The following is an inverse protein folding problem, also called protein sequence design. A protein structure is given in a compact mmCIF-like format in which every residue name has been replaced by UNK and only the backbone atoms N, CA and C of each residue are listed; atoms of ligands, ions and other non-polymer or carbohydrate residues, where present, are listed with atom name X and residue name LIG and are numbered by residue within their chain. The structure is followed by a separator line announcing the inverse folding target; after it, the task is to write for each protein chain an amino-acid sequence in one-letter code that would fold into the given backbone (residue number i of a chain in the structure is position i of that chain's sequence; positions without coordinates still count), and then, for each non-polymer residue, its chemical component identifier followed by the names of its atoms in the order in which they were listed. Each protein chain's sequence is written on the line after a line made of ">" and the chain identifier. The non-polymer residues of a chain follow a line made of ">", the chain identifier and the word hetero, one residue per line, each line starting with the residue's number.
data_IF_124015027575
#
_entry.id   IF_124015027575
#
_cell.length_a   1.000
_cell.length_b   1.000
_cell.length_c   1.000
_cell.angle_alpha   90.00
_cell.angle_beta   90.00
_cell.angle_gamma   90.00
#
_symmetry.space_group_name_H-M   'P 1'
#
loop_
_entity.id
_entity.type
_entity.pdbx_description
1 polymer ?
#
# COMPACT_ATOMS: atom_id res chain seq x y z
N UNK A 1 -5.80 13.12 -25.16
CA UNK A 1 -5.95 11.74 -24.38
C UNK A 1 -5.55 11.05 -25.95
N UNK A 2 -4.22 10.17 -25.90
CA UNK A 2 -4.42 8.70 -26.36
C UNK A 2 -5.11 7.84 -26.44
N UNK A 3 -6.00 8.06 -27.35
CA UNK A 3 -7.03 6.88 -27.31
C UNK A 3 -6.21 5.36 -27.94
N UNK A 4 -6.00 5.12 -26.34
CA UNK A 4 -5.54 3.57 -26.43
C UNK A 4 -6.78 2.49 -26.47
N UNK A 5 -6.95 1.69 -27.80
CA UNK A 5 -7.60 0.85 -27.95
C UNK A 5 -7.38 -0.56 -27.25
N UNK A 6 -8.06 -1.44 -26.72
CA UNK A 6 -8.35 -2.93 -26.10
C UNK A 6 -7.33 -3.72 -26.41
N UNK A 7 -7.11 -3.52 -28.09
CA UNK A 7 -5.77 -4.55 -28.46
C UNK A 7 -4.63 -3.92 -27.81
N UNK A 8 -4.69 -2.69 -28.39
CA UNK A 8 -2.95 -2.21 -27.47
C UNK A 8 -2.89 -2.23 -25.71
N UNK A 9 -4.25 -2.48 -25.20
CA UNK A 9 -4.01 -2.74 -23.48
C UNK A 9 -3.84 -4.52 -23.51
N UNK A 10 -4.16 -5.14 -24.54
CA UNK A 10 -4.29 -6.78 -24.26
C UNK A 10 -2.58 -7.03 -24.76
N UNK A 11 -2.14 -6.17 -25.72
CA UNK A 11 -0.68 -6.50 -25.91
C UNK A 11 0.23 -5.87 -24.69
N UNK A 12 0.21 -4.76 -23.87
CA UNK A 12 0.70 -4.71 -22.67
C UNK A 12 0.25 -5.51 -21.67
N UNK A 13 -1.02 -6.18 -21.51
CA UNK A 13 -1.22 -7.37 -20.47
C UNK A 13 -0.52 -8.66 -20.94
N UNK A 14 -0.50 -9.06 -21.86
CA UNK A 14 0.40 -9.85 -22.62
C UNK A 14 2.01 -9.90 -21.97
N UNK A 15 2.53 -8.43 -22.01
CA UNK A 15 3.91 -8.17 -21.11
C UNK A 15 4.02 -8.70 -20.35
N UNK A 16 2.90 -8.43 -19.42
CA UNK A 16 2.71 -8.37 -17.76
C UNK A 16 2.27 -10.05 -17.57
N UNK A 17 1.92 -10.94 -18.18
CA UNK A 17 1.28 -11.73 -18.02
C UNK A 17 2.41 -12.88 -18.44
N UNK A 18 3.31 -12.25 -18.99
CA UNK A 18 5.02 -13.60 -19.83
C UNK A 18 5.84 -13.93 -18.60
N UNK A 19 5.64 -15.29 -18.16
CA UNK A 19 6.56 -15.26 -17.23
C UNK A 19 8.17 -15.34 -17.90
N UNK A 20 8.57 -15.60 -18.65
CA UNK A 20 9.69 -15.03 -19.31
C UNK A 20 10.25 -14.16 -19.19
N UNK A 21 9.52 -13.27 -19.01
CA UNK A 21 10.06 -11.54 -19.14
C UNK A 21 10.67 -11.68 -17.49
N UNK A 22 11.84 -10.77 -17.67
CA UNK A 22 12.58 -9.72 -16.93
C UNK A 22 11.40 -9.18 -15.72
N UNK A 23 11.14 -9.24 -14.48
CA UNK A 23 10.63 -8.45 -13.73
C UNK A 23 10.25 -7.13 -13.82
N UNK A 24 11.58 -6.69 -13.81
CA UNK A 24 11.68 -5.11 -14.18
C UNK A 24 10.51 -4.77 -15.42
N UNK A 25 10.33 -5.39 -16.77
CA UNK A 25 9.34 -5.55 -17.74
C UNK A 25 7.97 -5.63 -17.52
N UNK A 26 8.10 -6.62 -16.50
CA UNK A 26 6.24 -6.70 -16.47
C UNK A 26 6.00 -5.39 -15.39
N UNK A 27 6.35 -4.62 -14.76
CA UNK A 27 6.64 -4.27 -13.40
C UNK A 27 5.78 -2.85 -14.20
N UNK A 28 6.47 -2.28 -15.31
CA UNK A 28 6.51 -1.83 -16.11
C UNK A 28 5.33 -1.55 -16.99
N UNK A 29 5.13 -2.76 -17.31
CA UNK A 29 3.71 -3.11 -17.91
C UNK A 29 2.31 -2.71 -17.39
N UNK A 30 2.82 -3.34 -15.99
CA UNK A 30 1.59 -3.14 -14.82
C UNK A 30 1.65 -1.53 -14.20
N UNK A 31 2.70 -0.71 -14.16
CA UNK A 31 2.12 0.41 -14.35
C UNK A 31 1.56 1.49 -14.98
N UNK A 32 2.22 0.97 -16.19
CA UNK A 32 1.33 1.51 -17.63
C UNK A 32 -0.19 0.79 -17.67
N UNK A 33 -0.43 -0.10 -17.42
CA UNK A 33 -2.24 -0.87 -17.28
C UNK A 33 -2.88 0.20 -15.91
N UNK A 34 -2.33 0.16 -14.85
CA UNK A 34 -2.59 1.32 -13.85
C UNK A 34 -2.82 2.44 -14.58
N UNK A 35 -2.24 3.10 -15.04
CA UNK A 35 -1.94 4.29 -15.24
C UNK A 35 -3.30 4.74 -16.75
N UNK A 36 -3.60 3.63 -17.41
CA UNK A 36 -4.58 3.90 -18.44
C UNK A 36 -5.55 3.25 -17.79
N UNK A 37 -5.84 2.42 -17.13
CA UNK A 37 -7.11 2.42 -16.19
C UNK A 37 -8.37 1.32 -17.15
N UNK A 38 -9.14 1.42 -16.14
CA UNK A 38 -10.69 0.77 -17.13
C UNK A 38 -10.83 -0.92 -16.78
N UNK A 39 -11.63 -1.14 -17.02
CA UNK A 39 -12.24 -2.65 -16.89
C UNK A 39 -11.34 -3.70 -17.26
N UNK A 40 -10.70 -3.36 -18.97
CA UNK A 40 -9.84 -4.44 -19.88
C UNK A 40 -8.87 -3.77 -18.99
N UNK A 41 -8.26 -2.90 -18.46
CA UNK A 41 -6.53 -3.00 -17.45
C UNK A 41 -6.58 -3.70 -16.48
N UNK A 42 -8.14 -3.28 -15.65
CA UNK A 42 -8.31 -4.70 -14.70
C UNK A 42 -7.88 -5.90 -14.84
N UNK A 43 -8.90 -6.47 -15.74
CA UNK A 43 -8.80 -7.61 -16.32
C UNK A 43 -7.19 -8.60 -16.37
N UNK A 44 -6.54 -7.48 -17.03
CA UNK A 44 -5.46 -7.82 -17.30
C UNK A 44 -4.27 -8.07 -16.13
N UNK A 45 -4.06 -7.00 -15.38
CA UNK A 45 -4.00 -7.04 -14.19
C UNK A 45 -4.51 -8.54 -13.19
N UNK A 46 -5.68 -8.56 -13.32
CA UNK A 46 -5.96 -9.69 -12.50
C UNK A 46 -5.59 -11.09 -13.05
N UNK A 47 -5.74 -11.36 -14.37
CA UNK A 47 -4.84 -12.25 -15.00
C UNK A 47 -3.35 -13.02 -14.16
N UNK A 48 -2.85 -11.99 -13.95
CA UNK A 48 -1.35 -12.42 -13.22
C UNK A 48 -1.30 -12.82 -11.64
N UNK A 49 -2.28 -13.02 -11.05
CA UNK A 49 -2.92 -13.00 -9.88
C UNK A 49 -1.67 -14.40 -9.22
N UNK A 50 -2.11 -15.27 -10.16
CA UNK A 50 -1.33 -16.96 -10.40
C UNK A 50 0.30 -17.10 -10.75
N UNK A 51 0.84 -15.70 -10.60
CA UNK A 51 2.42 -15.72 -10.41
C UNK A 51 2.99 -15.87 -9.24
N UNK A 52 4.33 -16.47 -9.36
CA UNK A 52 4.78 -17.50 -8.48
C UNK A 52 5.52 -16.02 -7.50
N UNK A 53 5.43 -15.31 -8.03
CA UNK A 53 5.96 -14.27 -7.35
C UNK A 53 5.03 -13.26 -6.56
N UNK A 54 5.34 -13.17 -5.23
CA UNK A 54 4.43 -12.90 -4.24
C UNK A 54 4.66 -11.20 -4.28
N UNK A 55 5.96 -10.64 -4.42
CA UNK A 55 6.10 -9.59 -4.40
C UNK A 55 5.24 -8.38 -5.87
N UNK A 56 5.22 -9.47 -6.94
CA UNK A 56 4.53 -8.77 -7.94
C UNK A 56 3.10 -9.15 -7.70
N UNK A 57 2.71 -10.03 -7.36
CA UNK A 57 1.18 -10.36 -7.06
C UNK A 57 0.61 -9.03 -5.79
N UNK A 58 1.57 -8.87 -5.15
CA UNK A 58 1.31 -7.68 -4.04
C UNK A 58 0.85 -6.28 -4.98
N UNK A 59 2.33 -6.02 -5.72
CA UNK A 59 1.63 -4.55 -6.62
C UNK A 59 0.99 -4.89 -7.76
N UNK A 60 0.27 -5.82 -8.23
CA UNK A 60 -0.70 -6.01 -8.57
C UNK A 60 -2.13 -5.57 -7.73
N UNK A 61 -2.31 -5.87 -6.82
CA UNK A 61 -3.61 -5.72 -5.54
C UNK A 61 -2.76 -3.65 -5.45
N UNK A 62 -1.97 -3.59 -4.75
CA UNK A 62 -1.70 -2.18 -5.09
C UNK A 62 -2.28 -1.73 -6.29
N UNK A 63 -2.25 -1.43 -7.21
CA UNK A 63 -2.01 -0.86 -8.50
C UNK A 63 -3.43 -1.16 -8.49
N UNK A 64 -4.14 -2.13 -8.56
CA UNK A 64 -5.73 -2.12 -8.53
C UNK A 64 -6.44 -0.55 -7.48
N UNK A 65 -5.88 -0.87 -6.23
CA UNK A 65 -6.53 0.16 -4.92
C UNK A 65 -5.99 1.41 -5.55
N UNK A 66 -4.77 1.83 -6.55
CA UNK A 66 -4.73 3.10 -6.54
C UNK A 66 -5.36 3.19 -7.95
N UNK A 67 -6.26 2.73 -8.57
CA UNK A 67 -6.83 3.11 -10.05
C UNK A 67 -8.24 3.56 -8.60
N UNK A 68 -8.56 3.05 -7.95
CA UNK A 68 -9.45 3.83 -7.46
C UNK A 68 -11.39 3.15 -8.16
N UNK A 69 -11.21 1.84 -8.97
CA UNK A 69 -12.07 1.58 -9.62
C UNK A 69 -12.80 0.27 -9.14
N UNK A 70 -14.11 0.70 -8.49
CA UNK A 70 -14.93 -0.16 -7.94
C UNK A 70 -15.17 -1.66 -8.73
N UNK A 71 -14.97 -1.71 -9.99
CA UNK A 71 -14.62 -3.01 -10.70
C UNK A 71 -13.71 -3.78 -10.19
N UNK A 72 -12.55 -3.51 -9.77
CA UNK A 72 -11.53 -4.18 -9.07
C UNK A 72 -12.19 -4.72 -7.67
N UNK A 73 -12.91 -4.76 -6.93
CA UNK A 73 -13.59 -5.33 -5.45
C UNK A 73 -13.68 -6.59 -5.85
N UNK A 74 -14.52 -7.54 -6.53
CA UNK A 74 -14.58 -8.96 -6.54
C UNK A 74 -13.47 -9.50 -6.57
N UNK A 75 -12.39 -9.15 -7.48
CA UNK A 75 -11.32 -9.57 -6.84
C UNK A 75 -10.29 -9.53 -6.38
N UNK A 76 -10.23 -8.05 -5.60
CA UNK A 76 -9.22 -7.62 -4.42
C UNK A 76 -10.18 -8.45 -3.17
N UNK A 77 -11.40 -9.01 -3.55
CA UNK A 77 -12.24 -9.74 -1.75
C UNK A 77 -11.89 -11.12 -2.13
N UNK A 78 -11.59 -11.67 -3.40
CA UNK A 78 -11.39 -12.94 -3.67
C UNK A 78 -9.90 -13.22 -3.21
N UNK A 79 -9.28 -12.32 -3.34
CA UNK A 79 -7.44 -12.57 -2.68
C UNK A 79 -7.54 -11.98 -1.09
N UNK A 80 -8.26 -11.38 -0.96
CA UNK A 80 -7.86 -11.09 0.80
C UNK A 80 -8.46 -12.62 1.79
N UNK A 81 -9.85 -12.90 1.00
CA UNK A 81 -9.92 -14.68 1.59
C UNK A 81 -8.96 -15.68 0.80
N UNK A 82 -8.45 -15.70 0.20
CA UNK A 82 -8.02 -16.35 -0.65
C UNK A 82 -6.67 -16.98 0.38
N UNK A 83 -6.93 -17.78 1.38
CA UNK A 83 -5.68 -18.01 2.22
C UNK A 83 -4.17 -19.13 1.83
N UNK A 84 -4.54 -19.22 0.60
CA UNK A 84 -3.45 -20.05 -0.05
C UNK A 84 -2.46 -18.48 -0.55
N UNK A 85 -3.12 -17.58 -0.45
CA UNK A 85 -2.21 -16.34 -0.98
C UNK A 85 -1.32 -16.03 0.33
N UNK A 86 -0.13 -15.49 -0.18
CA UNK A 86 0.41 -15.05 1.30
C UNK A 86 0.78 -14.06 1.91
N UNK A 87 0.39 -13.68 3.19
CA UNK A 87 -0.04 -12.47 3.82
C UNK A 87 0.28 -11.03 3.45
N UNK A 88 1.84 -11.12 2.82
CA UNK A 88 2.14 -9.66 1.93
C UNK A 88 1.00 -9.56 0.85
N UNK A 89 0.73 -10.49 0.11
CA UNK A 89 -0.74 -10.34 -1.04
C UNK A 89 -1.76 -9.93 -0.46
N UNK A 90 -2.14 -10.57 1.01
CA UNK A 90 -3.98 -10.26 1.55
C UNK A 90 -3.66 -9.34 2.00
N UNK A 91 -3.06 -8.63 2.88
CA UNK A 91 -2.77 -7.11 3.25
C UNK A 91 -3.34 -6.36 2.13
N UNK A 92 -2.16 -6.50 0.96
CA UNK A 92 -2.47 -5.56 -0.09
C UNK A 92 -4.09 -5.59 -0.68
N UNK A 93 -4.49 -6.56 -0.73
CA UNK A 93 -5.56 -6.75 -1.08
C UNK A 93 -6.73 -5.99 -0.28
N UNK A 94 -6.85 -6.20 0.98
CA UNK A 94 -7.66 -5.29 2.46
C UNK A 94 -7.42 -4.29 2.40
N UNK A 95 -5.75 -3.20 1.67
CA UNK A 95 -5.40 -2.21 1.84
C UNK A 95 -6.08 -1.60 0.70
N UNK A 96 -6.20 -2.08 -0.84
CA UNK A 96 -6.78 -1.67 -1.94
C UNK A 96 -8.22 -1.87 -1.89
N UNK A 97 -8.87 -2.23 -1.14
CA UNK A 97 -9.81 -2.27 -0.60
C UNK A 97 -11.03 -0.77 -0.07
N UNK A 98 -10.08 -0.66 0.72
CA UNK A 98 -9.95 1.10 1.72
C UNK A 98 -9.22 2.05 0.84
N UNK A 99 -8.39 1.64 0.06
CA UNK A 99 -8.18 2.77 -1.13
C UNK A 99 -9.16 3.18 -2.31
N UNK A 100 -9.70 2.15 -2.46
CA UNK A 100 -11.37 2.68 -3.76
C UNK A 100 -12.04 3.22 -2.83
N UNK A 101 -12.31 3.24 -1.50
CA UNK A 101 -12.89 3.90 -0.72
C UNK A 101 -14.55 3.47 -0.74
N UNK A 102 -14.81 2.14 -1.51
CA UNK A 102 -16.43 2.03 -1.34
C UNK A 102 -16.84 1.50 -0.36
N UNK A 103 -17.94 2.09 0.23
CA UNK A 103 -18.49 1.62 1.39
C UNK A 103 -19.11 0.22 1.38
N UNK A 104 -19.33 -0.39 0.23
CA UNK A 104 -20.09 -1.73 0.20
C UNK A 104 -18.67 -2.81 1.10
N UNK A 105 -17.55 -2.42 0.62
CA UNK A 105 -16.52 -3.29 1.40
C UNK A 105 -16.28 -3.40 2.75
N UNK A 106 -17.31 -2.37 3.40
CA UNK A 106 -17.03 -2.25 4.96
C UNK A 106 -17.22 -4.02 5.78
N UNK A 107 -18.62 -4.81 5.36
CA UNK A 107 -18.79 -5.91 6.31
C UNK A 107 -17.56 -6.93 5.81
N UNK A 108 -17.01 -7.12 4.66
CA UNK A 108 -16.23 -8.05 4.08
C UNK A 108 -14.64 -7.31 5.36
N UNK A 109 -14.28 -5.95 5.32
CA UNK A 109 -13.12 -5.46 6.05
C UNK A 109 -13.20 -5.77 7.63
N UNK A 110 -14.52 -5.57 8.02
CA UNK A 110 -14.68 -6.20 9.42
C UNK A 110 -14.75 -7.31 9.91
N UNK A 111 -14.92 -8.99 8.74
CA UNK A 111 -14.77 -10.16 9.11
C UNK A 111 -13.35 -10.13 8.82
N UNK A 112 -12.57 -9.58 8.24
CA UNK A 112 -11.42 -9.68 7.99
C UNK A 112 -10.32 -8.93 8.99
N UNK A 113 -10.66 -7.51 9.55
CA UNK A 113 -10.11 -7.32 10.99
C UNK A 113 -10.21 -8.52 12.13
N UNK A 114 -10.40 -9.33 11.60
CA UNK A 114 -10.22 -10.33 13.14
C UNK A 114 -9.54 -11.65 12.39
N UNK A 115 -8.49 -11.25 11.44
CA UNK A 115 -7.77 -12.19 10.74
C UNK A 115 -7.26 -12.61 11.70
N UNK A 116 -6.21 -13.95 11.48
CA UNK A 116 -5.38 -15.08 12.63
C UNK A 116 -3.61 -14.74 12.01
N UNK A 117 -4.05 -14.19 10.82
CA UNK A 117 -2.77 -13.26 10.31
C UNK A 117 -3.12 -11.86 10.96
N UNK A 118 -1.89 -11.24 11.54
CA UNK A 118 -1.98 -9.96 11.99
C UNK A 118 -1.93 -8.65 11.39
N UNK A 119 -1.45 -8.74 9.89
CA UNK A 119 -1.10 -7.90 9.35
C UNK A 119 -2.21 -7.52 7.92
N UNK A 120 -2.91 -8.72 8.02
CA UNK A 120 -4.22 -8.96 7.46
C UNK A 120 -5.30 -8.13 8.26
N UNK A 121 -5.23 -8.37 9.01
CA UNK A 121 -5.94 -7.89 10.52
C UNK A 121 -6.06 -6.64 10.83
N UNK A 122 -4.37 -6.02 10.80
CA UNK A 122 -4.32 -4.65 11.17
C UNK A 122 -4.50 -3.91 10.25
N UNK A 123 -4.17 -4.41 8.30
CA UNK A 123 -5.02 -3.74 7.19
C UNK A 123 -6.36 -3.43 7.23
N UNK A 124 -6.79 -4.73 7.31
CA UNK A 124 -8.39 -4.39 7.37
C UNK A 124 -8.97 -3.03 8.28
N UNK A 125 -8.37 -3.11 9.84
CA UNK A 125 -8.65 -2.08 10.86
C UNK A 125 -8.56 -0.75 10.41
N UNK A 126 -7.00 -0.69 9.77
CA UNK A 126 -6.61 0.67 8.93
C UNK A 126 -7.50 1.05 7.75
N UNK A 127 -8.20 0.02 6.88
CA UNK A 127 -8.81 0.50 6.07
C UNK A 127 -10.59 0.86 5.95
N UNK A 128 -10.96 -0.06 7.16
CA UNK A 128 -12.15 0.50 8.07
C UNK A 128 -11.66 1.92 8.73
N UNK A 129 -11.08 2.38 9.25
CA UNK A 129 -11.01 3.44 9.36
C UNK A 129 -10.55 4.52 9.08
N UNK A 130 -9.92 4.17 7.91
CA UNK A 130 -9.86 5.20 6.15
C UNK A 130 -11.54 5.44 6.00
N UNK A 131 -12.41 4.28 5.93
CA UNK A 131 -12.99 4.44 5.11
C UNK A 131 -14.52 5.39 6.10
N UNK A 132 -14.12 5.51 7.50
CA UNK A 132 -14.85 5.98 8.58
C UNK A 132 -14.39 7.35 8.25
N UNK A 133 -13.19 8.10 8.08
CA UNK A 133 -12.27 9.27 7.75
C UNK A 133 -12.92 9.84 6.79
N UNK A 134 -13.34 9.18 6.28
CA UNK A 134 -13.71 9.49 4.09
C UNK A 134 -15.04 9.58 4.44
N UNK A 135 -16.12 9.46 4.94
CA UNK A 135 -17.51 9.51 5.39
C UNK A 135 -17.66 10.96 6.50
N UNK A 136 -16.53 11.12 7.22
CA UNK A 136 -16.13 12.24 8.13
C UNK A 136 -16.02 13.42 7.61
N UNK A 137 -15.54 13.10 6.70
CA UNK A 137 -14.65 14.76 5.97
C UNK A 137 -15.04 14.79 4.34
N UNK A 138 -16.64 14.03 3.52
CA UNK A 138 -16.90 14.05 2.47
C UNK A 138 -17.28 15.38 2.37
N UNK A 139 -16.91 16.64 2.90
CA UNK A 139 -17.78 17.79 2.63
C UNK A 139 -16.51 18.93 3.19
N UNK A 140 -14.89 18.01 3.24
CA UNK A 140 -13.87 19.18 2.87
C UNK A 140 -13.22 18.92 1.45
N UNK A 141 -12.98 20.01 0.84
CA UNK A 141 -12.68 20.42 -0.83
C UNK A 141 -11.08 20.27 -0.70
N UNK A 142 -10.67 19.98 0.47
CA UNK A 142 -9.36 19.61 0.69
C UNK A 142 -8.83 18.80 0.98
N UNK A 143 -9.60 17.56 0.45
CA UNK A 143 -8.77 15.96 1.22
C UNK A 143 -7.49 15.96 0.60
N UNK A 144 -6.28 16.48 1.24
CA UNK A 144 -4.74 16.39 1.01
C UNK A 144 -4.23 15.67 0.25
N UNK A 145 -3.90 15.77 -1.32
CA UNK A 145 -3.69 14.78 -2.23
C UNK A 145 -2.12 14.61 -1.76
N UNK A 146 -1.87 13.23 -1.94
CA UNK A 146 -0.33 13.29 -1.55
C UNK A 146 0.46 14.06 -2.25
N UNK A 147 1.44 14.71 -1.75
CA UNK A 147 2.63 14.64 -2.58
C UNK A 147 3.43 13.66 -3.65
N UNK A 148 2.65 12.42 -3.56
CA UNK A 148 3.45 11.32 -4.49
C UNK A 148 2.80 10.21 -5.15
N UNK A 149 1.42 11.63 -5.52
CA UNK A 149 0.42 11.18 -6.71
C UNK A 149 -0.02 9.43 -5.77
N UNK A 150 -0.01 9.32 -4.72
CA UNK A 150 -0.60 7.95 -4.13
C UNK A 150 -2.15 8.35 -3.50
N UNK A 151 -2.91 7.04 -3.18
CA UNK A 151 -3.65 7.08 -1.89
C UNK A 151 -3.37 6.31 -1.40
N UNK A 152 -3.06 7.18 0.24
CA UNK A 152 -2.51 6.51 1.45
C UNK A 152 -3.48 6.11 2.07
N UNK A 153 -3.34 4.66 2.79
CA UNK A 153 -3.59 4.19 4.02
C UNK A 153 -4.52 4.90 4.99
N UNK A 154 -3.57 5.96 5.52
CA UNK A 154 -3.97 7.34 6.65
C UNK A 154 -3.70 8.51 5.45
N UNK A 155 -4.36 9.58 5.84
CA UNK A 155 -4.35 10.78 5.71
C UNK A 155 -3.47 11.37 6.57
N UNK A 156 -2.35 12.61 6.32
CA UNK A 156 -1.40 13.21 7.23
C UNK A 156 -2.13 13.64 8.28
N UNK A 157 -1.65 13.75 9.54
CA UNK A 157 -1.74 14.32 10.98
C UNK A 157 -1.55 15.91 10.33
N UNK A 158 -3.35 16.95 11.04
CA UNK A 158 -2.73 17.77 11.47
C UNK A 158 -2.08 18.61 12.23
N UNK A 159 -0.47 17.94 11.87
CA UNK A 159 0.27 18.54 12.98
C UNK A 159 1.47 18.73 12.11
N UNK A 160 2.72 19.89 12.42
CA UNK A 160 3.55 20.20 11.51
C UNK A 160 4.62 20.19 12.44
N UNK A 161 4.48 19.57 13.52
CA UNK A 161 5.87 19.61 14.77
C UNK A 161 6.50 17.90 14.64
N UNK A 162 7.72 18.40 14.03
CA UNK A 162 8.29 16.91 13.81
C UNK A 162 8.74 16.19 14.99
N UNK A 163 8.74 16.72 16.07
CA UNK A 163 8.84 16.09 17.86
C UNK A 163 7.46 15.62 18.11
N UNK A 164 6.82 16.28 17.85
CA UNK A 164 5.42 15.90 18.26
C UNK A 164 4.75 14.17 17.14
N UNK A 165 5.08 14.29 16.23
CA UNK A 165 5.01 13.54 15.02
C UNK A 165 6.00 12.30 15.40
N UNK A 166 7.01 12.52 16.00
CA UNK A 166 7.46 11.39 16.03
C UNK A 166 7.17 10.47 17.38
N UNK A 167 6.57 11.40 18.62
CA UNK A 167 6.55 10.85 19.93
C UNK A 167 4.76 10.00 19.33
N UNK A 168 4.44 10.82 18.34
CA UNK A 168 2.85 9.84 18.10
C UNK A 168 3.54 8.03 17.50
N UNK A 169 4.23 8.39 16.56
CA UNK A 169 4.64 7.15 15.22
C UNK A 169 5.63 6.23 16.27
N UNK A 170 6.20 6.63 17.44
CA UNK A 170 6.90 5.87 17.98
C UNK A 170 5.95 4.85 19.45
N UNK A 171 5.18 5.99 19.68
CA UNK A 171 4.05 5.37 21.11
C UNK A 171 3.05 3.85 20.48
N UNK A 172 3.79 2.77 21.00
CA UNK A 172 2.73 1.48 20.71
C UNK A 172 1.39 1.81 21.88
N UNK A 173 1.34 2.54 22.57
CA UNK A 173 -0.76 2.74 22.99
C UNK A 173 -1.32 3.73 22.35
N UNK A 174 -0.91 4.28 21.12
CA UNK A 174 -1.32 5.08 20.32
C UNK A 174 -2.38 3.62 18.42
N UNK A 175 -3.25 4.36 18.39
CA UNK A 175 -3.70 3.15 17.85
C UNK A 175 -2.58 3.47 16.11
N UNK A 176 -3.08 2.00 15.49
CA UNK A 176 -2.34 2.44 14.29
C UNK A 176 -2.49 3.03 13.31
N UNK A 177 -3.73 3.65 12.94
CA UNK A 177 -4.46 4.44 12.22
C UNK A 177 -3.53 5.85 12.33
N UNK A 178 -3.69 6.28 14.14
CA UNK A 178 -3.05 7.56 14.27
C UNK A 178 -1.21 7.69 14.18
N UNK A 179 -0.84 6.62 14.00
CA UNK A 179 0.44 6.30 13.87
C UNK A 179 1.26 6.28 12.47
N UNK A 180 -0.10 6.10 11.39
CA UNK A 180 0.12 6.09 10.38
C UNK A 180 -0.12 7.40 9.70
N UNK A 181 -0.92 8.15 10.52
CA UNK A 181 -1.18 9.64 10.36
C UNK A 181 -0.17 10.62 10.32
N UNK A 182 0.60 10.39 11.43
CA UNK A 182 1.90 10.56 12.09
C UNK A 182 2.99 10.16 10.84
N UNK A 183 3.12 9.33 9.95
CA UNK A 183 3.87 8.76 9.40
C UNK A 183 3.93 9.62 7.93
N UNK A 184 2.89 9.52 7.44
CA UNK A 184 2.68 10.29 6.22
C UNK A 184 2.64 12.21 6.70
N UNK A 185 2.75 12.25 7.64
CA UNK A 185 2.65 14.02 7.87
C UNK A 185 4.55 14.32 7.86
N UNK A 186 5.64 13.31 8.83
CA UNK A 186 6.59 12.98 8.40
C UNK A 186 7.23 13.41 7.10
N UNK A 187 6.96 12.22 6.67
CA UNK A 187 6.60 11.87 5.07
C UNK A 187 6.50 13.11 4.02
N UNK A 188 5.62 13.91 4.50
CA UNK A 188 5.04 15.06 3.47
C UNK A 188 6.11 16.41 4.14
N UNK A 189 6.57 16.30 5.33
CA UNK A 189 7.34 17.28 5.80
C UNK A 189 9.10 17.32 4.91
N UNK A 190 9.00 16.24 4.99
CA UNK A 190 10.53 16.00 3.95
C UNK A 190 11.78 16.62 4.63
N UNK A 191 11.77 17.00 6.14
CA UNK A 191 13.18 17.24 6.52
C UNK A 191 14.17 16.38 6.69
N UNK A 192 15.27 16.53 7.11
CA UNK A 192 16.50 15.87 7.56
C UNK A 192 15.79 14.71 9.14
N UNK A 193 15.55 15.72 10.00
CA UNK A 193 14.50 15.66 11.29
C UNK A 193 13.64 14.79 11.03
N UNK A 194 12.61 14.47 10.43
CA UNK A 194 11.20 14.09 10.02
C UNK A 194 11.79 12.72 9.39
N UNK A 195 12.72 12.48 8.20
CA UNK A 195 13.00 11.45 8.08
C UNK A 195 13.75 10.30 8.92
N UNK A 196 15.00 11.05 9.89
CA UNK A 196 15.34 10.54 10.73
C UNK A 196 14.29 10.15 11.59
N UNK A 197 12.96 10.49 11.89
CA UNK A 197 12.28 10.30 12.98
C UNK A 197 11.25 8.67 12.04
N UNK A 198 11.45 8.81 10.76
CA UNK A 198 10.84 7.73 10.04
C UNK A 198 11.79 6.80 10.21
N UNK A 199 13.28 6.74 10.25
CA UNK A 199 13.88 5.88 10.11
C UNK A 199 13.99 5.18 11.57
N UNK A 200 13.58 5.68 12.87
CA UNK A 200 13.74 5.28 13.84
C UNK A 200 12.33 4.14 14.01
N UNK A 201 10.93 4.46 13.09
CA UNK A 201 10.12 3.61 13.05
C UNK A 201 10.20 1.91 12.58
N UNK A 202 11.82 2.13 11.73
CA UNK A 202 12.01 0.26 11.89
C UNK A 202 12.38 0.00 12.42
N UNK A 203 12.02 0.08 14.02
CA UNK A 203 12.77 -0.68 14.79
C UNK A 203 12.02 -1.09 15.82
N UNK A 204 10.52 -0.46 15.84
CA UNK A 204 9.12 -0.59 16.09
C UNK A 204 7.80 -0.77 15.60
N UNK A 205 6.96 -1.22 16.41
CA UNK A 205 5.66 -2.05 15.88
C UNK A 205 5.77 -3.03 14.86
N UNK A 206 4.55 -3.45 14.56
CA UNK A 206 4.71 -4.84 13.85
C UNK A 206 5.28 -4.82 12.37
N UNK A 207 5.23 -5.94 12.12
CA UNK A 207 5.85 -6.15 10.66
C UNK A 207 5.07 -5.36 9.71
N UNK A 208 3.68 -4.94 9.45
CA UNK A 208 3.04 -3.89 8.68
C UNK A 208 3.41 -2.57 9.09
N UNK A 209 3.70 -1.74 10.28
CA UNK A 209 3.93 -1.28 10.10
C UNK A 209 5.54 -0.75 9.72
N UNK A 210 6.76 -1.39 9.96
CA UNK A 210 7.82 -1.98 9.27
C UNK A 210 7.98 -1.37 8.45
N UNK A 211 7.05 -1.82 7.30
CA UNK A 211 6.82 -2.28 6.07
C UNK A 211 6.76 -1.06 5.08
N UNK A 212 5.23 -0.42 5.91
CA UNK A 212 5.06 1.40 5.31
C UNK A 212 5.97 2.07 5.67
N UNK A 213 6.85 2.08 6.88
CA UNK A 213 7.98 2.88 7.22
C UNK A 213 9.00 2.73 5.90
N UNK A 214 9.62 1.12 5.23
CA UNK A 214 9.96 1.21 4.49
C UNK A 214 9.88 1.54 3.16
N UNK A 215 8.62 1.40 3.07
CA UNK A 215 7.95 1.84 1.67
C UNK A 215 7.77 3.50 1.45
N UNK A 216 7.20 4.22 2.68
CA UNK A 216 7.32 5.74 3.06
C UNK A 216 9.04 6.06 2.64
N UNK A 217 9.75 5.68 3.23
CA UNK A 217 11.25 6.14 2.83
C UNK A 217 11.51 5.91 1.47
N UNK A 218 10.87 4.89 0.44
CA UNK A 218 11.42 4.50 -0.79
C UNK A 218 11.22 5.62 -1.39
N UNK A 219 9.67 6.07 -1.10
CA UNK A 219 8.80 7.27 -1.74
C UNK A 219 9.35 8.40 -1.73
N UNK A 220 10.34 8.55 -0.32
CA UNK A 220 11.21 10.04 -0.53
C UNK A 220 12.66 10.01 -1.27
N UNK A 221 12.98 9.18 -1.11
CA UNK A 221 14.37 8.71 -2.38
C UNK A 221 15.03 10.00 -1.44
N UNK A 222 15.37 9.83 -0.60
CA UNK A 222 16.98 10.49 0.20
C UNK A 222 17.59 9.73 0.67
N UNK A 223 19.03 10.05 0.72
CA UNK A 223 20.14 9.41 0.64
C UNK A 223 20.44 8.66 2.30
N UNK A 224 20.02 10.08 3.27
CA UNK A 224 19.80 9.94 4.40
C UNK A 224 19.38 8.35 5.35
N UNK A 225 17.88 8.21 4.73
CA UNK A 225 17.32 7.48 4.70
C UNK A 225 17.72 5.76 4.32
N UNK A 226 19.14 5.88 3.48
CA UNK A 226 19.85 4.73 2.66
C UNK A 226 20.32 3.64 3.87
N UNK A 227 20.97 4.08 4.60
CA UNK A 227 22.21 3.37 6.18
C UNK A 227 20.58 2.81 6.97
N UNK A 228 19.59 3.27 6.99
CA UNK A 228 18.43 2.81 7.81
C UNK A 228 18.10 1.13 7.25
N UNK A 229 17.65 1.72 5.82
CA UNK A 229 17.03 0.70 5.09
C UNK A 229 18.15 -0.39 4.45
N UNK A 230 19.49 -0.44 4.77
CA UNK A 230 20.41 -1.24 4.44
C UNK A 230 20.36 -2.22 5.53
N UNK A 231 20.07 -1.27 7.21
CA UNK A 231 20.50 -1.70 8.36
C UNK A 231 18.99 -3.03 8.66
N UNK A 232 18.04 -2.87 8.11
CA UNK A 232 17.10 -3.47 7.88
C UNK A 232 17.34 -4.75 7.16
N UNK A 233 17.39 -4.17 5.66
CA UNK A 233 17.37 -5.32 5.03
C UNK A 233 18.41 -6.50 5.54
N UNK A 234 19.61 -6.03 6.27
CA UNK A 234 20.74 -6.80 6.62
C UNK A 234 20.26 -7.75 7.93
N UNK A 235 19.34 -7.34 8.66
CA UNK A 235 18.59 -7.90 10.10
C UNK A 235 18.18 -9.48 9.83
N UNK A 236 18.24 -10.71 10.30
CA UNK A 236 18.50 -11.61 9.75
C UNK A 236 16.93 -12.52 10.41
N UNK A 237 16.48 -11.09 11.62
CA UNK A 237 15.37 -11.74 12.40
C UNK A 237 14.01 -11.18 11.90
N UNK A 238 14.27 -10.21 11.00
CA UNK A 238 13.20 -9.36 10.18
C UNK A 238 12.09 -10.21 9.40
N UNK A 239 11.04 -9.82 9.47
CA UNK A 239 9.80 -10.45 8.78
C UNK A 239 10.09 -10.20 7.66
N UNK A 240 9.42 -11.04 6.68
CA UNK A 240 9.35 -11.48 5.22
C UNK A 240 8.90 -9.96 4.33
N UNK A 241 7.56 -9.94 5.10
CA UNK A 241 6.93 -9.07 4.89
C UNK A 241 7.96 -7.29 4.63
N UNK A 242 8.19 -7.14 5.56
CA UNK A 242 9.51 -5.94 5.98
C UNK A 242 10.36 -6.14 4.62
N UNK A 243 11.12 -6.64 4.14
CA UNK A 243 11.66 -7.16 3.28
C UNK A 243 12.00 -8.53 2.94
N UNK A 244 11.46 -8.66 1.47
CA UNK A 244 11.54 -10.42 0.96
C UNK A 244 12.81 -10.26 0.86
N UNK A 245 13.76 -11.76 1.07
CA UNK A 245 14.63 -12.23 1.02
C UNK A 245 14.13 -12.85 -0.20
N UNK A 246 15.28 -12.58 -1.47
CA UNK A 246 15.16 -13.45 -2.50
C UNK A 246 16.67 -14.58 -2.63
#
# INVERSE_FOLDING_TARGET
>A
MLQVNENQISAIGRVLNDQNRPLKERFRALFTLKNIGGAKAIQEIHNCFNDESALLKHELAYCLGQMQDSHAIPILIGILKDVTQEPMVRHEAGEALGAIGDPTVIPILEEYSKDCVSEVAETCELALCRLQWLKLNSHSTNLQKSPYMSVDPAPPADIADVKKLKEILLNENVSLFERYRAMFSLRNICTPDSILALSEGLKAGSALFKHEIAFVLGQLQKEIAVPHLEASLKDTEENEMVFKRQ
#
